data_IF_282310263724
#
_entry.id   IF_282310263724
#
_cell.length_a   1.000
_cell.length_b   1.000
_cell.length_c   1.000
_cell.angle_alpha   90.00
_cell.angle_beta   90.00
_cell.angle_gamma   90.00
#
_symmetry.space_group_name_H-M   'P 1'
#
loop_
_entity.id
_entity.type
_entity.pdbx_description
1 polymer ?
#
# COMPACT_ATOMS: atom_id res chain seq x y z
N UNK A 1 10.37 6.00 -8.31
CA UNK A 1 9.71 6.34 -7.25
C UNK A 1 9.73 7.63 -6.61
N UNK A 2 9.00 8.14 -6.16
CA UNK A 2 8.71 8.85 -4.92
C UNK A 2 8.21 8.73 -3.67
N UNK A 3 8.94 9.07 -2.61
CA UNK A 3 8.68 9.00 -0.90
C UNK A 3 8.41 10.07 -0.81
N UNK A 4 7.01 10.17 0.09
CA UNK A 4 6.57 11.50 0.81
C UNK A 4 6.25 10.68 2.30
N UNK A 5 6.72 11.53 3.45
CA UNK A 5 6.40 11.19 4.45
C UNK A 5 5.12 12.30 5.60
N UNK A 6 4.28 11.56 5.70
CA UNK A 6 3.46 12.34 6.80
C UNK A 6 3.40 11.84 8.27
N UNK A 7 3.62 12.11 9.27
CA UNK A 7 3.62 11.75 10.87
C UNK A 7 3.95 10.43 11.08
N UNK A 8 3.33 9.06 11.08
CA UNK A 8 3.49 7.50 11.02
C UNK A 8 3.10 6.65 9.99
N UNK A 9 2.94 7.77 8.82
CA UNK A 9 2.87 6.77 7.53
C UNK A 9 3.66 7.70 6.14
N UNK A 10 4.36 6.77 5.26
CA UNK A 10 5.10 7.15 3.95
C UNK A 10 4.35 6.27 3.02
N UNK A 11 4.02 7.31 2.05
CA UNK A 11 3.58 6.68 0.89
C UNK A 11 4.58 6.77 -0.20
N UNK A 12 4.72 5.37 -0.69
CA UNK A 12 5.63 5.35 -1.91
C UNK A 12 4.86 5.52 -3.52
N UNK A 13 4.77 6.36 -4.02
CA UNK A 13 4.53 6.68 -5.23
C UNK A 13 5.20 5.95 -6.75
N UNK A 14 5.15 5.32 -7.17
CA UNK A 14 5.35 5.21 -9.03
C UNK A 14 5.33 6.78 -9.38
N UNK A 15 6.40 6.76 -10.38
CA UNK A 15 6.45 7.98 -11.35
C UNK A 15 7.47 7.68 -12.27
N UNK A 16 7.65 6.41 -12.64
CA UNK A 16 8.35 5.74 -14.14
C UNK A 16 7.10 5.19 -15.27
N UNK A 17 5.72 4.40 -14.50
CA UNK A 17 5.02 3.97 -15.40
C UNK A 17 5.44 2.42 -15.43
N UNK A 18 6.78 2.08 -14.92
CA UNK A 18 6.97 0.52 -15.22
C UNK A 18 6.78 -0.11 -13.33
N UNK A 19 5.58 -0.57 -13.27
CA UNK A 19 5.21 -1.45 -12.26
C UNK A 19 6.17 -2.75 -12.06
N UNK A 20 6.85 -3.05 -12.44
CA UNK A 20 7.39 -4.41 -12.15
C UNK A 20 8.59 -4.31 -11.52
N UNK A 21 9.63 -2.81 -12.08
CA UNK A 21 10.35 -2.31 -12.03
C UNK A 21 10.23 -1.28 -10.05
N UNK A 22 8.93 -1.05 -10.19
CA UNK A 22 8.70 -0.42 -8.81
C UNK A 22 8.11 -1.40 -7.45
N UNK A 23 7.92 -2.32 -7.91
CA UNK A 23 7.43 -3.60 -7.00
C UNK A 23 8.90 -3.46 -6.18
N UNK A 24 9.82 -4.36 -7.80
CA UNK A 24 11.18 -4.41 -6.96
C UNK A 24 11.80 -3.64 -6.37
N UNK A 25 11.66 -2.51 -6.85
CA UNK A 25 12.46 -0.79 -5.69
C UNK A 25 11.52 -1.16 -4.45
N UNK A 26 10.70 -0.94 -4.19
CA UNK A 26 9.63 -1.06 -2.95
C UNK A 26 9.99 -2.11 -2.10
N UNK A 27 9.78 -3.68 -2.64
CA UNK A 27 10.22 -4.80 -2.20
C UNK A 27 11.82 -5.08 -1.71
N UNK A 28 12.71 -3.95 -2.62
CA UNK A 28 14.15 -4.03 -2.28
C UNK A 28 14.45 -3.18 -0.80
N UNK A 29 13.79 -1.93 -0.95
CA UNK A 29 13.77 -0.84 -0.17
C UNK A 29 13.11 -0.90 1.01
N UNK A 30 12.17 -2.31 1.51
CA UNK A 30 10.89 -2.37 2.84
C UNK A 30 11.86 -2.26 3.73
N UNK A 31 13.11 -2.25 4.09
CA UNK A 31 13.74 -1.93 5.45
C UNK A 31 14.06 -0.58 6.09
N UNK A 32 13.45 0.54 4.72
CA UNK A 32 13.62 1.57 4.50
C UNK A 32 12.68 2.10 5.36
N UNK A 33 11.40 1.39 5.08
CA UNK A 33 9.61 1.95 5.46
C UNK A 33 9.18 0.70 6.63
N UNK A 34 10.05 0.08 6.93
CA UNK A 34 9.16 -1.20 7.92
C UNK A 34 8.56 -0.59 9.32
N UNK A 35 8.98 0.48 9.89
CA UNK A 35 8.95 1.38 10.61
C UNK A 35 7.40 2.22 10.75
N UNK A 36 7.23 2.45 9.55
CA UNK A 36 5.70 3.18 9.38
C UNK A 36 4.46 2.49 8.62
N UNK A 37 3.40 3.33 8.59
CA UNK A 37 2.26 2.69 7.68
C UNK A 37 2.57 2.91 6.20
N UNK A 38 2.31 2.21 5.39
CA UNK A 38 2.83 2.37 4.11
C UNK A 38 1.76 2.26 3.41
N UNK A 39 1.28 3.40 2.38
CA UNK A 39 0.67 3.60 1.02
C UNK A 39 1.59 2.80 -0.30
N UNK A 40 0.88 2.13 -0.60
CA UNK A 40 1.16 2.13 -2.42
C UNK A 40 0.72 3.22 -3.60
N UNK A 41 1.11 3.88 -4.14
CA UNK A 41 0.06 4.77 -5.32
C UNK A 41 0.32 4.09 -6.21
N UNK A 42 -0.83 4.21 -6.64
CA UNK A 42 -0.39 3.66 -7.71
C UNK A 42 -1.73 4.47 -8.96
N UNK A 43 -1.85 5.26 -8.80
CA UNK A 43 -2.79 6.27 -9.55
C UNK A 43 -2.28 6.41 -10.74
N UNK A 44 -0.95 6.26 -11.22
CA UNK A 44 -0.50 6.51 -12.51
C UNK A 44 -0.99 5.78 -13.67
N UNK A 45 -0.99 4.62 -13.12
CA UNK A 45 -1.16 3.24 -13.83
C UNK A 45 -2.70 3.19 -13.97
N UNK A 46 -3.30 3.05 -14.95
CA UNK A 46 -4.83 2.62 -15.87
C UNK A 46 -4.73 1.44 -16.56
N UNK A 47 -4.18 0.57 -16.04
CA UNK A 47 -3.91 -0.59 -16.77
C UNK A 47 -3.95 -2.21 -15.79
N UNK A 48 -3.52 -1.94 -14.74
CA UNK A 48 -3.24 -2.82 -14.03
C UNK A 48 -4.28 -3.91 -13.59
N UNK A 49 -4.16 -4.87 -13.90
CA UNK A 49 -4.74 -6.46 -13.42
C UNK A 49 -4.82 -6.62 -12.20
N UNK A 50 -5.67 -7.19 -11.40
CA UNK A 50 -6.15 -7.81 -10.66
C UNK A 50 -4.53 -8.58 -9.83
N UNK A 51 -4.33 -9.14 -10.82
CA UNK A 51 -2.78 -10.67 -10.65
C UNK A 51 -1.84 -9.08 -10.21
N UNK A 52 -1.91 -8.27 -10.89
CA UNK A 52 -0.46 -7.71 -10.79
C UNK A 52 -0.65 -6.95 -9.28
N UNK A 53 -1.95 -6.59 -8.84
CA UNK A 53 -2.09 -5.97 -7.57
C UNK A 53 -2.00 -7.21 -6.76
N UNK A 54 -2.03 -8.39 -6.72
CA UNK A 54 -1.67 -9.44 -6.35
C UNK A 54 -0.26 -9.72 -5.82
N UNK A 55 0.75 -9.22 -6.43
CA UNK A 55 2.08 -9.37 -6.57
C UNK A 55 2.43 -8.83 -5.12
N UNK A 56 1.95 -7.59 -4.78
CA UNK A 56 1.98 -6.69 -3.35
C UNK A 56 1.69 -7.90 -2.39
N UNK A 57 0.75 -8.83 -2.23
CA UNK A 57 0.70 -10.02 -1.28
C UNK A 57 1.64 -9.96 -0.35
N UNK A 58 3.07 -10.70 -0.73
CA UNK A 58 4.08 -11.34 0.31
C UNK A 58 4.31 -9.99 1.35
N UNK A 59 4.53 -8.80 0.74
CA UNK A 59 5.45 -7.59 1.05
C UNK A 59 3.78 -7.01 2.16
N UNK A 60 2.98 -7.14 1.80
CA UNK A 60 1.57 -6.65 2.56
C UNK A 60 1.44 -7.80 4.14
N UNK A 61 1.68 -9.18 3.84
CA UNK A 61 1.37 -9.92 4.65
C UNK A 61 3.13 -9.73 5.63
N UNK A 62 4.16 -9.43 5.05
CA UNK A 62 5.19 -8.55 6.10
C UNK A 62 4.91 -7.85 6.80
N UNK A 63 4.23 -6.98 5.89
CA UNK A 63 3.94 -5.49 7.25
C UNK A 63 3.15 -5.78 7.80
N UNK A 64 1.99 -6.33 7.78
CA UNK A 64 0.85 -6.36 8.48
C UNK A 64 1.20 -7.44 9.82
N UNK A 65 2.34 -8.13 9.77
CA UNK A 65 2.54 -8.65 11.01
C UNK A 65 3.34 -8.24 11.71
N UNK A 66 4.43 -7.05 11.07
CA UNK A 66 4.64 -5.78 11.84
C UNK A 66 3.88 -4.80 12.77
N UNK A 67 2.26 -5.19 12.86
CA UNK A 67 1.18 -4.37 13.60
C UNK A 67 1.69 -3.02 12.71
N UNK A 68 1.66 -3.29 11.25
CA UNK A 68 1.62 -1.74 10.77
C UNK A 68 0.54 -1.86 9.19
N UNK A 69 0.42 -1.02 9.09
CA UNK A 69 -0.93 -0.94 7.91
C UNK A 69 -0.09 -0.85 6.10
N UNK A 70 -0.66 -2.01 5.11
CA UNK A 70 -0.47 -1.38 4.28
C UNK A 70 -1.49 -1.56 2.87
N UNK A 71 -1.40 -0.29 2.24
CA UNK A 71 -2.89 -0.03 1.45
C UNK A 71 -2.17 0.60 0.62
N UNK A 72 -3.05 0.21 -0.53
CA UNK A 72 -2.85 0.23 -2.25
C UNK A 72 -3.83 1.17 -2.80
N UNK A 73 -3.00 2.30 -3.57
CA UNK A 73 -3.99 2.95 -3.99
C UNK A 73 -4.20 2.74 -5.72
N UNK A 74 -5.61 2.84 -6.28
CA UNK A 74 -5.14 2.37 -7.95
C UNK A 74 -7.03 3.19 -8.02
N UNK A 75 -7.16 3.85 -9.59
CA UNK A 75 -8.19 4.30 -9.60
C UNK A 75 -9.50 3.32 -10.45
N UNK A 76 -8.94 2.57 -11.76
CA UNK A 76 -9.75 1.83 -12.42
C UNK A 76 -9.60 0.22 -12.00
N UNK A 77 -10.12 -0.45 -11.16
CA UNK A 77 -9.88 -1.69 -10.38
C UNK A 77 -11.21 -2.59 -9.99
N UNK A 78 -11.28 -3.63 -10.23
CA UNK A 78 -12.83 -4.54 -9.69
C UNK A 78 -11.84 -4.72 -8.12
N UNK A 79 -12.23 -3.88 -7.29
CA UNK A 79 -12.14 -4.44 -6.10
C UNK A 79 -12.76 -5.40 -5.51
N UNK A 80 -13.70 -6.07 -5.90
CA UNK A 80 -14.30 -7.58 -5.67
C UNK A 80 -13.44 -8.77 -5.97
N UNK A 81 -12.30 -8.72 -6.83
CA UNK A 81 -11.42 -9.53 -7.42
C UNK A 81 -10.14 -9.65 -6.59
N UNK A 82 -10.04 -8.60 -5.50
CA UNK A 82 -8.93 -8.81 -4.86
C UNK A 82 -9.35 -9.53 -3.24
N UNK A 83 -7.97 -9.92 -3.05
CA UNK A 83 -7.96 -10.82 -1.73
C UNK A 83 -8.58 -9.85 -0.64
N UNK A 84 -9.26 -9.76 0.39
CA UNK A 84 -9.72 -9.50 1.05
C UNK A 84 -8.52 -9.25 2.53
N UNK A 85 -7.58 -9.88 2.33
CA UNK A 85 -5.80 -9.39 3.02
C UNK A 85 -5.54 -8.83 2.49
N UNK A 86 -5.83 -7.90 1.18
CA UNK A 86 -4.85 -6.90 0.62
C UNK A 86 -6.18 -5.63 0.70
N UNK A 87 -5.54 -4.47 1.13
CA UNK A 87 -6.29 -3.25 1.47
C UNK A 87 -6.09 -2.34 0.13
N UNK A 88 -7.19 -2.49 -0.68
CA UNK A 88 -7.38 -1.26 -2.04
C UNK A 88 -7.80 -0.31 -2.19
N UNK A 89 -7.60 0.32 -2.48
CA UNK A 89 -8.66 2.06 -2.26
C UNK A 89 -8.58 2.60 -3.68
N UNK A 90 -9.58 3.39 -3.84
CA UNK A 90 -9.51 4.22 -5.36
C UNK A 90 -9.01 5.81 -4.56
N UNK A 91 -8.94 6.27 -3.27
CA UNK A 91 -7.76 7.14 -3.17
C UNK A 91 -6.67 7.69 -2.07
N UNK A 92 -6.19 8.46 -2.09
CA UNK A 92 -5.37 8.48 -1.09
C UNK A 92 -5.82 8.99 0.08
N UNK A 93 -6.98 9.84 0.20
CA UNK A 93 -7.28 10.03 1.31
C UNK A 93 -8.40 8.96 2.22
N UNK A 94 -8.54 7.65 1.31
CA UNK A 94 -9.61 6.57 1.98
C UNK A 94 -8.03 6.08 2.03
N UNK A 95 -7.23 5.68 1.88
CA UNK A 95 -5.62 4.91 2.53
C UNK A 95 -5.28 6.04 3.59
N UNK A 96 -5.51 6.97 4.06
CA UNK A 96 -5.53 7.51 4.96
C UNK A 96 -6.23 7.49 5.90
N UNK A 97 -7.41 7.40 5.80
CA UNK A 97 -8.93 6.90 7.04
C UNK A 97 -8.59 5.91 7.25
N UNK A 98 -8.51 4.50 6.66
CA UNK A 98 -8.29 3.43 6.50
C UNK A 98 -7.14 3.17 7.66
N UNK A 99 -5.99 3.81 7.48
CA UNK A 99 -4.55 3.52 8.20
C UNK A 99 -4.80 4.45 9.93
N UNK A 100 -5.30 5.83 9.77
CA UNK A 100 -5.84 6.02 10.89
C UNK A 100 -6.94 5.36 12.04
N UNK A 101 -7.76 4.39 11.13
CA UNK A 101 -9.50 3.81 12.05
C UNK A 101 -7.92 2.59 12.20
N UNK A 102 -6.93 1.99 11.60
CA UNK A 102 -6.52 0.94 11.90
C UNK A 102 -5.15 0.85 13.35
N UNK A 103 -4.55 2.36 13.35
CA UNK A 103 -3.54 2.66 14.38
C UNK A 103 -4.64 3.05 15.69
N UNK A 104 -5.70 3.65 15.33
CA UNK A 104 -6.96 3.49 17.12
C UNK A 104 -7.20 2.24 17.48
N UNK A 105 -7.39 1.22 16.36
CA UNK A 105 -8.04 -0.40 17.26
C UNK A 105 -6.70 -0.42 17.27
N UNK A 106 -5.69 -0.83 16.79
CA UNK A 106 -4.32 -1.01 17.44
C UNK A 106 -3.96 -0.80 18.89
N UNK A 107 -4.09 0.87 19.01
CA UNK A 107 -4.15 1.59 20.00
C UNK A 107 -4.88 1.29 21.20
N UNK A 108 -5.99 0.56 20.64
CA UNK A 108 -7.46 0.14 21.93
C UNK A 108 -7.35 -1.26 22.14
N UNK A 109 -6.04 -2.06 21.26
CA UNK A 109 -5.76 -3.37 21.71
C UNK A 109 -6.72 -4.19 20.87
N UNK A 110 -7.36 -3.67 19.65
CA UNK A 110 -8.22 -5.29 18.83
C UNK A 110 -7.46 -5.57 17.91
#
# INVERSE_FOLDING_TARGET
>A
MKVDQKGHTVTIRDTQGDFTSFLMKVTHQYKTFEKHNIIIDLLMHNDLSTNDIKLFMPLSKQHKKAKKSFVIVTSDFDYNAVPAKLTVVPSLLEAHDIIEMEEIERDLGF
#
